data_IF_954259187747
#
_entry.id   IF_954259187747
#
_cell.length_a   1.000
_cell.length_b   1.000
_cell.length_c   1.000
_cell.angle_alpha   90.00
_cell.angle_beta   90.00
_cell.angle_gamma   90.00
#
_symmetry.space_group_name_H-M   'P 1'
#
loop_
_entity.id
_entity.type
_entity.pdbx_description
1 polymer ?
#
# COMPACT_ATOMS: atom_id res chain seq x y z
N UNK A 1 42.48 -51.90 45.42
CA UNK A 1 43.77 -51.21 46.01
C UNK A 1 44.41 -49.70 45.23
N UNK A 2 43.78 -48.82 45.65
CA UNK A 2 45.31 -47.40 46.13
C UNK A 2 45.00 -46.85 44.70
N UNK A 3 44.83 -45.45 44.50
CA UNK A 3 45.10 -44.45 46.01
C UNK A 3 44.93 -42.87 45.53
N UNK A 4 44.66 -41.64 46.03
CA UNK A 4 44.16 -40.74 46.02
C UNK A 4 45.36 -39.82 45.47
N UNK A 5 44.39 -38.73 45.53
CA UNK A 5 45.67 -37.67 45.18
C UNK A 5 44.73 -36.07 44.60
N UNK A 6 43.93 -35.20 44.84
CA UNK A 6 44.12 -33.97 45.95
C UNK A 6 44.43 -32.65 44.97
N UNK A 7 44.44 -31.92 45.05
CA UNK A 7 43.38 -30.97 45.67
C UNK A 7 44.09 -29.66 45.04
N UNK A 8 43.04 -28.22 44.75
CA UNK A 8 42.93 -26.75 45.02
C UNK A 8 44.33 -26.09 44.05
N UNK A 9 43.67 -25.16 43.51
CA UNK A 9 43.74 -23.59 43.86
C UNK A 9 44.14 -22.55 42.55
N UNK A 10 43.27 -21.39 42.56
CA UNK A 10 44.00 -19.91 42.04
C UNK A 10 43.70 -19.78 40.58
N UNK A 11 43.15 -18.74 40.60
CA UNK A 11 43.44 -17.48 39.78
C UNK A 11 42.53 -17.01 39.06
N UNK A 12 41.93 -15.89 38.10
CA UNK A 12 42.14 -14.88 38.72
C UNK A 12 42.01 -13.92 37.49
N UNK A 13 40.38 -12.83 37.70
CA UNK A 13 40.33 -11.32 37.32
C UNK A 13 40.79 -11.20 35.66
N UNK A 14 39.25 -10.18 35.74
CA UNK A 14 39.73 -9.65 34.38
C UNK A 14 39.60 -9.84 32.84
N UNK A 15 38.39 -9.01 31.76
CA UNK A 15 38.54 -7.75 32.18
C UNK A 15 37.23 -7.60 31.34
N UNK A 16 37.00 -6.80 31.08
CA UNK A 16 35.43 -6.04 30.20
C UNK A 16 35.98 -5.87 28.96
N UNK A 17 35.49 -6.63 28.29
CA UNK A 17 34.98 -6.54 26.57
C UNK A 17 34.24 -5.18 26.64
N UNK A 18 34.99 -3.67 26.30
CA UNK A 18 33.84 -2.98 25.09
C UNK A 18 34.57 -3.15 24.09
N UNK A 19 33.44 -3.48 23.34
CA UNK A 19 33.59 -3.30 21.84
C UNK A 19 32.37 -3.11 21.03
N UNK A 20 31.29 -2.58 20.64
CA UNK A 20 31.82 -1.32 20.05
C UNK A 20 30.93 -2.33 18.65
N UNK A 21 29.80 -2.31 18.41
CA UNK A 21 28.89 -1.99 16.64
C UNK A 21 27.78 -1.02 17.41
N UNK A 22 28.23 0.17 16.81
CA UNK A 22 27.55 1.27 15.57
C UNK A 22 25.68 0.65 15.51
N UNK A 23 25.63 2.26 15.49
CA UNK A 23 24.53 2.63 14.94
C UNK A 23 22.98 1.46 13.80
N UNK A 24 21.99 1.17 14.93
CA UNK A 24 20.99 0.61 14.26
C UNK A 24 20.57 1.76 13.86
N UNK A 25 20.68 1.66 12.55
CA UNK A 25 20.10 2.16 11.36
C UNK A 25 18.64 3.31 11.70
N UNK A 26 19.17 4.50 11.56
CA UNK A 26 17.99 5.36 11.41
C UNK A 26 17.87 5.08 9.53
N UNK A 27 17.37 4.56 9.49
CA UNK A 27 17.18 3.99 7.85
C UNK A 27 15.75 5.16 7.97
N UNK A 28 15.54 5.99 6.81
CA UNK A 28 14.26 6.46 7.02
C UNK A 28 13.65 5.53 6.86
N UNK A 29 12.27 5.81 7.30
CA UNK A 29 11.60 4.77 7.19
C UNK A 29 10.43 5.17 5.51
N UNK A 30 10.45 4.18 4.79
CA UNK A 30 10.10 4.48 3.63
C UNK A 30 8.11 5.19 3.78
N UNK A 31 8.20 6.56 3.83
CA UNK A 31 6.77 6.34 4.19
C UNK A 31 6.19 6.81 2.52
N UNK A 32 4.84 6.06 2.53
CA UNK A 32 4.57 6.57 1.53
C UNK A 32 4.18 7.18 1.22
N UNK A 33 4.36 7.91 -0.49
CA UNK A 33 4.24 9.30 -0.61
C UNK A 33 2.66 9.55 -0.80
N UNK A 34 1.88 8.81 -0.64
CA UNK A 34 0.51 8.87 -0.91
C UNK A 34 -0.34 8.96 0.36
N UNK A 35 -0.91 10.21 1.08
CA UNK A 35 -1.88 9.77 2.57
C UNK A 35 -3.22 9.55 1.64
N UNK A 36 -3.36 8.26 1.91
CA UNK A 36 -4.72 7.51 1.56
C UNK A 36 -5.88 8.13 2.67
N UNK A 37 -5.28 8.48 3.87
CA UNK A 37 -6.57 8.65 4.78
C UNK A 37 -7.47 9.78 4.81
N UNK A 38 -6.60 10.70 4.07
CA UNK A 38 -7.39 12.24 3.37
C UNK A 38 -8.41 12.06 2.08
N UNK A 39 -8.39 10.67 1.97
CA UNK A 39 -9.75 10.26 1.11
C UNK A 39 -10.65 9.12 1.70
N UNK A 40 -10.49 8.98 3.35
CA UNK A 40 -11.93 7.99 4.30
C UNK A 40 -13.22 8.63 3.86
N UNK A 41 -13.94 7.88 3.49
CA UNK A 41 -15.11 7.91 3.47
C UNK A 41 -15.71 8.68 1.89
N UNK A 42 -14.66 9.05 1.16
CA UNK A 42 -14.62 9.83 -0.24
C UNK A 42 -14.91 8.79 -1.02
N UNK A 43 -15.45 9.39 -2.53
CA UNK A 43 -15.82 8.31 -3.38
C UNK A 43 -14.85 8.66 -4.36
N UNK A 44 -14.05 7.58 -4.57
CA UNK A 44 -12.44 7.21 -5.23
C UNK A 44 -12.78 6.92 -6.52
N UNK A 45 -12.64 6.83 -8.12
CA UNK A 45 -12.43 6.07 -9.18
C UNK A 45 -10.81 5.39 -8.90
N UNK A 46 -11.02 4.07 -9.04
CA UNK A 46 -9.43 3.47 -9.29
C UNK A 46 -9.48 2.58 -10.90
N UNK A 47 -8.38 2.59 -11.10
CA UNK A 47 -8.18 2.16 -12.50
C UNK A 47 -6.75 0.69 -12.81
N UNK A 48 -6.99 -0.13 -13.26
CA UNK A 48 -6.44 -1.39 -12.90
C UNK A 48 -5.64 -1.72 -14.24
N UNK A 49 -4.75 -2.67 -14.13
CA UNK A 49 -4.09 -3.16 -15.37
C UNK A 49 -5.26 -3.63 -16.04
N UNK A 50 -5.01 -3.60 -17.30
CA UNK A 50 -6.06 -4.40 -18.30
C UNK A 50 -6.71 -3.36 -18.26
N UNK A 51 -7.32 -2.39 -17.64
CA UNK A 51 -7.84 -1.44 -18.22
C UNK A 51 -9.61 -1.38 -17.41
N UNK A 52 -9.94 -2.27 -16.59
CA UNK A 52 -10.74 -2.34 -15.75
C UNK A 52 -11.05 -0.97 -15.05
N UNK A 53 -12.33 -0.22 -14.69
CA UNK A 53 -12.40 0.73 -14.30
C UNK A 53 -13.19 0.36 -13.13
N UNK A 54 -13.75 0.82 -11.63
CA UNK A 54 -14.46 1.27 -10.82
C UNK A 54 -14.60 2.49 -9.55
N UNK A 55 -16.05 2.81 -9.24
CA UNK A 55 -15.82 3.93 -8.39
C UNK A 55 -16.59 3.37 -7.29
N UNK A 56 -15.89 3.94 -5.95
CA UNK A 56 -16.57 3.25 -4.97
C UNK A 56 -16.07 4.10 -3.99
N UNK A 57 -16.54 4.02 -2.33
CA UNK A 57 -16.58 5.05 -1.15
C UNK A 57 -15.10 4.20 -0.01
N UNK A 58 -14.16 4.99 -0.12
CA UNK A 58 -12.97 4.35 0.56
C UNK A 58 -13.27 4.15 2.18
N UNK A 59 -12.71 3.04 2.43
CA UNK A 59 -13.40 2.64 3.90
C UNK A 59 -12.16 2.32 4.41
N UNK A 60 -11.07 1.99 3.95
CA UNK A 60 -9.56 1.25 4.80
C UNK A 60 -8.45 1.12 3.77
N UNK A 61 -7.53 1.08 3.92
CA UNK A 61 -6.63 1.07 3.13
C UNK A 61 -5.28 0.41 3.90
N UNK A 62 -3.95 -0.16 3.29
CA UNK A 62 -3.03 -1.28 4.00
C UNK A 62 -1.56 -0.05 3.43
N UNK A 63 -0.61 -0.43 4.23
CA UNK A 63 0.95 0.06 3.70
C UNK A 63 0.97 -1.11 2.09
N UNK A 64 0.40 -1.83 1.44
CA UNK A 64 0.37 -2.17 0.52
C UNK A 64 -0.70 -1.98 -1.10
N UNK A 65 -0.89 -0.82 -0.69
CA UNK A 65 -2.65 -0.39 -0.75
C UNK A 65 -3.59 -0.97 -1.46
N UNK A 66 -3.67 -1.76 -0.88
CA UNK A 66 -4.96 -2.80 -0.77
C UNK A 66 -6.02 -1.89 -0.14
N UNK A 67 -6.89 -1.90 -0.96
CA UNK A 67 -8.21 -0.50 -0.58
C UNK A 67 -9.59 -1.66 0.03
N UNK A 68 -10.36 -1.26 1.08
CA UNK A 68 -11.56 -1.45 1.03
C UNK A 68 -11.98 -0.85 0.65
N UNK A 69 -13.24 -1.03 -0.40
CA UNK A 69 -14.17 0.21 -0.93
C UNK A 69 -15.37 -0.20 -0.57
N UNK A 70 -16.48 0.46 -0.38
CA UNK A 70 -18.69 0.58 -0.24
C UNK A 70 -18.42 0.95 -1.39
N UNK A 71 -19.65 0.19 -1.90
CA UNK A 71 -20.51 1.15 -2.40
C UNK A 71 -20.08 1.08 -4.25
N UNK A 72 -19.33 -0.67 -4.31
CA UNK A 72 -18.34 -0.29 -5.51
C UNK A 72 -19.59 -0.30 -6.85
N UNK A 73 -19.19 0.17 -7.93
CA UNK A 73 -19.68 0.16 -9.27
C UNK A 73 -18.21 0.17 -10.23
N UNK A 74 -18.78 -0.82 -11.27
CA UNK A 74 -18.27 -1.41 -12.54
C UNK A 74 -18.11 -0.49 -13.48
N UNK A 75 -17.13 0.37 -13.88
CA UNK A 75 -17.26 0.68 -15.61
C UNK A 75 -17.24 0.17 -16.38
N UNK A 76 -17.85 -0.81 -17.16
CA UNK A 76 -18.34 -1.96 -18.34
C UNK A 76 -17.42 -1.55 -19.58
N UNK A 77 -16.79 -2.45 -20.61
CA UNK A 77 -15.96 -2.27 -21.73
C UNK A 77 -16.68 -3.24 -22.51
N UNK A 78 -16.51 -2.60 -23.53
CA UNK A 78 -16.67 -3.75 -24.71
C UNK A 78 -15.51 -4.37 -25.18
N UNK A 79 -15.18 -5.08 -26.20
CA UNK A 79 -14.27 -5.79 -26.52
C UNK A 79 -13.46 -5.66 -27.14
N UNK A 80 -13.36 -3.68 -27.93
CA UNK A 80 -12.32 -3.28 -28.20
C UNK A 80 -11.91 -2.09 -26.89
N UNK A 81 -12.36 -2.39 -25.76
CA UNK A 81 -11.79 -1.79 -24.73
C UNK A 81 -12.20 -0.24 -23.94
N UNK A 82 -13.42 0.52 -24.45
CA UNK A 82 -13.76 1.32 -25.08
C UNK A 82 -14.82 1.56 -23.52
N UNK A 83 -14.99 2.31 -22.97
CA UNK A 83 -15.98 2.44 -21.71
C UNK A 83 -17.11 2.61 -22.26
N UNK A 84 -18.19 1.99 -21.68
CA UNK A 84 -19.65 1.81 -22.11
C UNK A 84 -20.37 2.88 -20.69
N UNK A 85 -21.53 3.17 -20.96
CA UNK A 85 -22.18 3.98 -20.02
C UNK A 85 -22.64 3.13 -19.06
N UNK A 86 -22.61 1.60 -19.46
CA UNK A 86 -23.52 0.18 -18.31
C UNK A 86 -22.15 0.72 -17.19
N UNK A 87 -22.91 0.22 -15.90
CA UNK A 87 -22.45 0.12 -14.65
C UNK A 87 -22.80 -1.79 -14.34
N UNK A 88 -21.87 -2.13 -13.56
CA UNK A 88 -22.45 -3.14 -12.41
C UNK A 88 -22.13 -3.12 -11.02
N UNK A 89 -22.85 -3.08 -10.03
CA UNK A 89 -23.32 -2.75 -8.91
C UNK A 89 -22.17 -3.98 -8.35
N UNK A 90 -21.15 -3.97 -7.07
CA UNK A 90 -20.29 -4.80 -6.47
C UNK A 90 -20.31 -4.86 -5.18
N UNK A 91 -21.13 -4.05 -4.37
CA UNK A 91 -21.19 -3.55 -3.14
C UNK A 91 -19.84 -2.99 -2.49
N UNK A 92 -19.43 -4.38 -1.61
CA UNK A 92 -18.37 -3.99 -0.50
C UNK A 92 -17.15 -4.93 -1.25
N UNK A 93 -16.52 -4.46 -1.78
CA UNK A 93 -14.99 -5.16 -2.62
C UNK A 93 -13.58 -4.78 -1.70
N UNK A 94 -12.58 -5.52 -1.54
CA UNK A 94 -11.23 -5.89 -1.60
C UNK A 94 -10.69 -5.67 -2.57
N UNK A 95 -9.79 -4.38 -2.65
CA UNK A 95 -9.29 -4.20 -4.20
C UNK A 95 -7.64 -4.26 -3.62
N UNK A 96 -6.94 -5.20 -4.43
CA UNK A 96 -5.68 -5.41 -4.64
C UNK A 96 -4.57 -4.38 -5.07
N UNK A 97 -3.68 -4.13 -4.51
CA UNK A 97 -2.87 -3.05 -4.77
C UNK A 97 -1.64 -3.37 -5.64
N UNK A 98 -1.54 -4.84 -5.79
CA UNK A 98 -0.78 -4.84 -7.02
C UNK A 98 -1.31 -4.83 -8.38
N UNK A 99 -2.07 -4.73 -8.22
CA UNK A 99 -3.01 -4.61 -9.73
C UNK A 99 -3.29 -3.05 -9.90
N UNK A 100 -3.60 -2.57 -9.28
CA UNK A 100 -3.38 -0.61 -8.70
C UNK A 100 -2.69 -0.06 -9.84
N UNK A 101 -3.08 0.52 -10.40
CA UNK A 101 -2.69 1.53 -11.48
C UNK A 101 -2.88 3.38 -11.31
N UNK A 102 -3.64 3.52 -10.82
CA UNK A 102 -4.57 4.81 -10.72
C UNK A 102 -5.81 5.16 -9.89
N UNK A 103 -5.74 5.71 -8.58
CA UNK A 103 -6.50 6.70 -7.44
C UNK A 103 -6.71 8.02 -8.11
N UNK A 104 -7.94 8.22 -8.16
CA UNK A 104 -8.10 9.82 -8.44
C UNK A 104 -9.37 9.55 -7.15
N UNK A 105 -9.49 11.04 -6.88
CA UNK A 105 -10.60 11.65 -5.99
C UNK A 105 -12.13 12.11 -7.14
N UNK A 106 -13.30 11.44 -7.09
CA UNK A 106 -14.43 11.83 -7.81
C UNK A 106 -14.76 13.27 -7.61
N UNK A 107 -14.26 13.74 -6.68
CA UNK A 107 -14.66 14.92 -6.31
C UNK A 107 -13.73 16.07 -6.64
N UNK A 108 -14.07 17.03 -7.78
CA UNK A 108 -13.22 17.78 -8.81
C UNK A 108 -13.25 17.40 -10.15
N UNK A 109 -12.85 16.24 -10.49
CA UNK A 109 -13.26 15.73 -12.14
C UNK A 109 -14.24 15.73 -12.38
N UNK A 110 -14.36 16.21 -13.98
CA UNK A 110 -15.37 16.57 -14.81
C UNK A 110 -14.53 16.39 -16.22
N UNK A 111 -15.64 15.62 -16.97
CA UNK A 111 -15.28 15.16 -18.23
C UNK A 111 -15.52 16.58 -19.30
N UNK A 112 -14.34 16.74 -19.39
CA UNK A 112 -14.53 18.20 -20.26
C UNK A 112 -14.28 18.11 -22.26
N UNK A 113 -14.87 18.68 -23.13
CA UNK A 113 -14.36 18.60 -24.20
C UNK A 113 -13.26 19.45 -24.94
N UNK A 114 -12.72 18.50 -25.65
CA UNK A 114 -11.02 18.70 -26.14
C UNK A 114 -10.61 20.34 -26.01
N UNK A 115 -10.13 20.29 -25.17
CA UNK A 115 -9.75 21.62 -24.74
C UNK A 115 -8.93 22.54 -25.78
N UNK A 116 -8.30 21.97 -26.72
CA UNK A 116 -7.72 22.47 -28.00
C UNK A 116 -8.29 22.39 -29.44
N UNK A 117 -9.61 22.35 -29.44
CA UNK A 117 -10.57 22.56 -30.82
C UNK A 117 -10.59 24.63 -30.34
N UNK A 118 -10.14 25.02 -31.37
CA UNK A 118 -10.17 26.44 -31.29
C UNK A 118 -11.46 26.60 -32.00
N UNK A 119 -12.56 27.12 -31.14
CA UNK A 119 -13.84 28.31 -31.10
C UNK A 119 -13.59 28.98 -32.81
N UNK A 120 -14.81 28.47 -33.74
CA UNK A 120 -14.27 28.78 -34.67
C UNK A 120 -15.04 30.55 -34.83
#
# INVERSE_FOLDING_TARGET
MSSRGAQNNRGGRGGRGRGGAQSGSDRPKKEAILDLAKYQDKQVRVKFTGGREIVGILKGHDQLMNLVLDEVREQLRNDEGTILDETRELGLVVVRGPTLVMITPVDGAEEIANPFIQAE
#
